data_IF_486562050654
#
_entry.id   IF_486562050654
#
_cell.length_a   1.000
_cell.length_b   1.000
_cell.length_c   1.000
_cell.angle_alpha   90.00
_cell.angle_beta   90.00
_cell.angle_gamma   90.00
#
_symmetry.space_group_name_H-M   'P 1'
#
loop_
_entity.id
_entity.type
_entity.pdbx_description
1 polymer ?
#
# COMPACT_ATOMS: atom_id res chain seq x y z
N UNK A 1 14.72 2.65 -11.78
CA UNK A 1 13.76 2.88 -12.05
C UNK A 1 12.51 1.63 -11.68
N UNK A 2 13.55 0.99 -10.68
CA UNK A 2 13.45 0.10 -9.73
C UNK A 2 13.71 0.72 -8.31
N UNK A 3 12.88 0.75 -7.35
CA UNK A 3 13.09 1.27 -5.78
C UNK A 3 13.42 0.47 -5.07
N UNK A 4 14.77 0.62 -4.73
CA UNK A 4 14.98 -0.54 -3.67
C UNK A 4 14.36 -2.36 -4.56
N UNK A 5 14.43 -2.53 -5.10
CA UNK A 5 14.02 -3.70 -6.39
C UNK A 5 13.01 -3.91 -6.39
N UNK A 6 11.90 -3.19 -6.07
CA UNK A 6 10.29 -3.13 -5.99
C UNK A 6 9.93 -2.04 -7.54
N UNK A 7 9.15 -3.06 -8.24
CA UNK A 7 9.02 -2.49 -9.47
C UNK A 7 7.19 -1.50 -9.19
N UNK A 8 7.75 -0.40 -9.75
CA UNK A 8 6.23 0.61 -9.45
C UNK A 8 4.98 0.37 -9.87
N UNK A 9 3.94 0.54 -9.56
CA UNK A 9 2.67 -0.25 -10.17
C UNK A 9 2.38 0.67 -11.65
N UNK A 10 2.68 1.91 -12.09
CA UNK A 10 2.97 2.65 -13.35
C UNK A 10 3.74 1.65 -14.15
N UNK A 11 4.52 0.88 -13.57
CA UNK A 11 5.78 0.55 -14.76
C UNK A 11 5.33 -0.89 -15.01
N UNK A 12 4.35 -1.97 -14.00
CA UNK A 12 3.77 -3.17 -14.14
C UNK A 12 2.90 -2.79 -15.37
N UNK A 13 2.08 -1.72 -14.94
CA UNK A 13 0.40 -1.71 -15.36
C UNK A 13 0.89 -1.30 -16.88
N UNK A 14 1.95 -0.01 -17.31
CA UNK A 14 2.38 -0.29 -18.65
C UNK A 14 3.32 -1.38 -19.01
N UNK A 15 4.06 -2.39 -18.21
CA UNK A 15 4.11 -3.55 -18.66
C UNK A 15 3.55 -4.65 -19.45
N UNK A 16 2.76 -4.48 -18.52
CA UNK A 16 1.02 -5.40 -19.22
C UNK A 16 0.53 -4.66 -20.30
N UNK A 17 0.50 -3.66 -20.91
CA UNK A 17 0.16 -3.00 -22.00
C UNK A 17 1.00 -3.30 -23.13
N UNK A 18 2.92 -3.41 -23.06
CA UNK A 18 3.60 -4.00 -23.55
C UNK A 18 3.40 -5.28 -24.04
N UNK A 19 3.21 -5.94 -23.53
CA UNK A 19 2.59 -7.36 -23.24
C UNK A 19 1.77 -7.88 -24.34
N UNK A 20 0.39 -7.05 -24.40
CA UNK A 20 -0.66 -7.46 -24.95
C UNK A 20 -0.53 -6.63 -26.08
N UNK A 21 0.29 -5.86 -26.86
CA UNK A 21 1.02 -5.80 -28.21
C UNK A 21 1.73 -6.81 -28.93
N UNK A 22 2.67 -7.36 -28.07
CA UNK A 22 3.53 -8.23 -28.34
C UNK A 22 3.12 -9.74 -28.62
N UNK A 23 1.94 -9.94 -27.62
CA UNK A 23 1.00 -11.03 -28.18
C UNK A 23 0.13 -10.45 -29.37
N UNK A 24 -0.08 -9.34 -29.53
CA UNK A 24 -1.21 -9.70 -30.88
C UNK A 24 -0.15 -9.46 -32.04
N UNK A 25 0.82 -9.19 -32.02
CA UNK A 25 1.95 -9.18 -33.23
C UNK A 25 2.13 -10.26 -33.11
N UNK A 26 2.41 -11.15 -32.36
CA UNK A 26 2.66 -12.54 -32.50
C UNK A 26 2.32 -13.57 -33.84
N UNK A 27 2.52 -13.66 -34.86
CA UNK A 27 2.08 -14.16 -35.85
C UNK A 27 1.80 -15.89 -36.05
N UNK A 28 2.65 -16.57 -34.76
CA UNK A 28 2.47 -17.92 -34.29
C UNK A 28 1.19 -18.45 -33.40
N UNK A 29 0.82 -17.29 -32.99
CA UNK A 29 -0.78 -17.10 -32.19
C UNK A 29 -1.78 -17.62 -32.98
N UNK A 30 -3.28 -17.95 -32.35
CA UNK A 30 -4.40 -18.26 -33.07
C UNK A 30 -4.92 -16.71 -31.76
N UNK A 31 -6.25 -16.65 -32.38
CA UNK A 31 -6.82 -15.52 -31.73
C UNK A 31 -7.37 -15.47 -30.21
N UNK A 32 -7.78 -17.16 -30.32
CA UNK A 32 -7.92 -17.38 -28.65
C UNK A 32 -6.75 -17.32 -28.14
N UNK A 33 -5.38 -17.86 -28.46
CA UNK A 33 -4.75 -18.38 -27.51
C UNK A 33 -3.84 -16.55 -27.25
N UNK A 34 -4.12 -16.10 -28.24
CA UNK A 34 -3.84 -14.49 -27.66
C UNK A 34 -4.48 -13.97 -26.61
N UNK A 35 -5.67 -14.07 -26.62
CA UNK A 35 -6.68 -13.75 -25.75
C UNK A 35 -6.58 -14.71 -24.25
N UNK A 36 -6.12 -16.07 -24.45
CA UNK A 36 -5.84 -16.67 -23.43
C UNK A 36 -4.79 -16.01 -22.40
N UNK A 37 -3.58 -15.92 -23.33
CA UNK A 37 -2.13 -15.03 -22.91
C UNK A 37 -2.61 -14.21 -22.23
N UNK A 38 -3.33 -12.79 -22.61
CA UNK A 38 -3.54 -11.35 -22.52
C UNK A 38 -4.05 -11.75 -21.08
N UNK A 39 -5.06 -12.31 -20.62
CA UNK A 39 -5.91 -12.89 -19.46
C UNK A 39 -5.03 -13.43 -18.45
N UNK A 40 -3.99 -14.16 -18.70
CA UNK A 40 -2.93 -14.83 -18.08
C UNK A 40 -1.72 -13.42 -17.72
N UNK A 41 -1.76 -12.42 -18.16
CA UNK A 41 -0.85 -11.51 -18.13
C UNK A 41 -1.93 -10.56 -17.29
N UNK A 42 -3.09 -10.22 -17.24
CA UNK A 42 -3.71 -9.59 -16.36
C UNK A 42 -3.62 -10.24 -14.78
N UNK A 43 -3.81 -11.19 -14.65
CA UNK A 43 -4.18 -12.17 -13.82
C UNK A 43 -2.89 -12.26 -13.02
N UNK A 44 -1.32 -12.13 -13.26
CA UNK A 44 -0.74 -12.04 -13.06
C UNK A 44 0.12 -10.82 -12.51
N UNK A 45 -0.76 -9.67 -12.82
CA UNK A 45 -0.12 -8.24 -12.47
C UNK A 45 -1.35 -7.97 -11.14
N UNK A 46 -2.96 -8.83 -11.23
CA UNK A 46 -3.61 -8.36 -10.51
C UNK A 46 -4.03 -6.96 -10.21
N UNK A 47 -3.84 -5.91 -10.72
CA UNK A 47 -4.26 -4.89 -10.34
C UNK A 47 -5.70 -4.43 -11.04
N UNK A 48 -6.19 -3.74 -10.22
CA UNK A 48 -7.87 -3.10 -10.59
C UNK A 48 -8.32 -2.49 -12.30
N UNK A 49 -6.85 -1.65 -12.79
CA UNK A 49 -7.17 -1.25 -13.79
C UNK A 49 -7.07 -2.10 -15.05
N UNK A 50 -5.84 -2.64 -14.74
CA UNK A 50 -5.77 -3.76 -16.15
C UNK A 50 -7.20 -4.78 -15.76
N UNK A 51 -7.40 -5.32 -14.85
CA UNK A 51 -8.23 -6.03 -14.98
C UNK A 51 -9.92 -5.56 -15.36
N UNK A 52 -9.91 -4.11 -15.50
CA UNK A 52 -11.39 -2.99 -15.91
C UNK A 52 -10.89 -3.51 -17.77
N UNK A 53 -9.73 -3.45 -17.75
CA UNK A 53 -9.26 -3.81 -19.79
C UNK A 53 -9.55 -5.12 -19.90
N UNK A 54 -9.86 -6.09 -19.25
CA UNK A 54 -10.00 -7.74 -20.11
C UNK A 54 -10.88 -7.72 -20.61
N UNK A 55 -12.17 -7.47 -20.95
CA UNK A 55 -13.19 -7.57 -22.26
C UNK A 55 -12.36 -6.60 -23.43
N UNK A 56 -12.14 -5.39 -22.84
CA UNK A 56 -11.61 -4.44 -24.28
C UNK A 56 -10.09 -5.19 -24.88
N UNK A 57 -9.65 -5.92 -24.08
CA UNK A 57 -8.20 -6.88 -24.70
C UNK A 57 -8.75 -7.85 -25.32
N UNK A 58 -9.14 -8.64 -24.60
CA UNK A 58 -9.69 -9.95 -25.45
C UNK A 58 -10.18 -9.66 -26.82
N UNK A 59 -11.02 -8.81 -26.65
CA UNK A 59 -11.58 -8.55 -27.83
C UNK A 59 -11.49 -7.86 -28.93
N UNK A 60 -10.20 -6.93 -28.80
CA UNK A 60 -9.91 -6.68 -29.89
C UNK A 60 -8.68 -7.68 -30.36
N UNK A 61 -7.73 -8.96 -29.41
CA UNK A 61 -7.61 -10.23 -29.97
C UNK A 61 -8.11 -11.48 -30.76
N UNK A 62 -8.65 -11.32 -30.33
CA UNK A 62 -10.14 -12.40 -30.92
C UNK A 62 -10.29 -11.57 -32.45
N UNK A 63 -10.64 -10.19 -32.57
CA UNK A 63 -10.58 -9.82 -33.70
C UNK A 63 -9.97 -9.67 -35.29
N UNK A 64 -8.60 -10.41 -34.19
CA UNK A 64 -7.25 -9.92 -34.78
C UNK A 64 -6.22 -8.55 -34.81
N UNK A 65 -7.15 -7.85 -34.16
CA UNK A 65 -6.72 -6.67 -34.37
C UNK A 65 -5.68 -6.51 -33.14
N UNK A 66 -4.84 -5.25 -33.02
CA UNK A 66 -3.85 -5.02 -31.66
C UNK A 66 -4.76 -3.88 -31.20
N UNK A 67 -4.46 -4.14 -29.54
CA UNK A 67 -5.12 -3.68 -28.30
C UNK A 67 -4.31 -1.99 -28.53
N UNK A 68 -5.93 -1.09 -27.50
CA UNK A 68 -5.12 0.11 -27.76
C UNK A 68 -3.90 0.55 -26.89
N UNK A 69 -3.17 1.47 -26.99
CA UNK A 69 -2.68 2.28 -25.91
C UNK A 69 -3.77 2.70 -25.05
N UNK A 70 -3.42 2.00 -23.45
CA UNK A 70 -4.33 2.15 -22.34
C UNK A 70 -3.41 3.23 -21.73
N UNK A 71 -4.38 4.12 -20.59
CA UNK A 71 -3.59 5.28 -19.94
C UNK A 71 -4.63 4.99 -17.94
N UNK A 72 -3.38 4.85 -17.34
CA UNK A 72 -4.12 4.85 -16.00
C UNK A 72 -4.12 5.47 -14.89
N UNK A 73 -4.95 6.21 -14.56
CA UNK A 73 -5.35 7.50 -13.91
C UNK A 73 -5.17 7.36 -12.34
N UNK A 74 -5.82 6.30 -11.52
CA UNK A 74 -6.02 6.49 -10.37
C UNK A 74 -4.95 6.67 -9.21
N UNK A 75 -4.07 6.49 -9.49
CA UNK A 75 -2.49 7.33 -8.94
C UNK A 75 -2.32 8.60 -9.27
N UNK A 76 -2.68 8.83 -10.42
CA UNK A 76 -2.40 10.20 -10.74
C UNK A 76 -3.63 11.24 -10.16
N UNK A 77 -4.85 10.78 -9.98
CA UNK A 77 -6.27 11.60 -9.31
C UNK A 77 -5.63 11.50 -8.20
N UNK A 78 -5.50 10.65 -7.25
CA UNK A 78 -4.86 10.50 -6.15
C UNK A 78 -4.16 11.65 -5.68
N UNK A 79 -2.50 11.54 -6.44
CA UNK A 79 -2.01 12.76 -6.07
C UNK A 79 -2.29 14.40 -6.23
N UNK A 80 -3.78 14.59 -7.44
CA UNK A 80 -4.31 15.66 -7.45
C UNK A 80 -5.12 16.49 -6.42
N UNK A 81 -5.94 15.50 -5.75
CA UNK A 81 -6.75 15.10 -4.50
C UNK A 81 -5.49 15.72 -3.68
N UNK A 82 -4.41 15.22 -3.02
CA UNK A 82 -3.37 15.18 -2.07
C UNK A 82 -3.15 16.79 -2.58
N UNK A 83 -2.55 17.51 -3.29
CA UNK A 83 -1.89 18.50 -3.76
C UNK A 83 -3.16 19.52 -3.29
N UNK A 84 -4.34 19.20 -4.02
CA UNK A 84 -5.53 20.08 -3.41
C UNK A 84 -5.63 20.15 -2.19
N UNK A 85 -5.80 19.54 -1.41
CA UNK A 85 -6.13 18.96 0.37
C UNK A 85 -5.24 20.02 0.60
N UNK A 86 -3.78 19.79 0.32
CA UNK A 86 -2.75 20.57 1.15
C UNK A 86 -2.89 21.67 0.75
N UNK A 87 -3.18 22.23 -0.64
CA UNK A 87 -3.35 23.97 -0.50
C UNK A 87 -4.27 24.43 0.18
N UNK A 88 -5.40 23.48 0.44
CA UNK A 88 -6.88 23.94 0.92
C UNK A 88 -6.07 23.94 2.80
N UNK A 89 -5.57 22.97 3.48
CA UNK A 89 -5.09 23.06 4.72
C UNK A 89 -3.79 24.86 4.88
N UNK A 90 -3.19 25.49 3.72
CA UNK A 90 -2.23 26.25 3.53
C UNK A 90 -3.35 27.86 3.60
N UNK A 91 -4.91 27.30 3.10
CA UNK A 91 -5.36 28.29 3.19
C UNK A 91 -6.19 28.27 4.68
N UNK A 92 -6.49 27.54 5.93
CA UNK A 92 -6.77 27.35 6.91
C UNK A 92 -8.22 27.03 6.54
N UNK A 93 -8.42 25.61 5.80
CA UNK A 93 -9.74 25.06 5.21
C UNK A 93 -9.66 23.92 5.51
N UNK A 94 -8.77 23.61 6.82
CA UNK A 94 -8.26 22.34 7.66
C UNK A 94 -9.69 21.05 7.52
N UNK A 95 -11.07 21.08 8.27
CA UNK A 95 -11.95 20.22 8.16
C UNK A 95 -12.22 19.53 6.35
N UNK A 96 -12.13 20.58 5.74
CA UNK A 96 -12.71 20.34 3.92
C UNK A 96 -11.24 19.52 3.27
N UNK A 97 -10.09 20.12 3.74
CA UNK A 97 -9.03 19.48 3.67
C UNK A 97 -8.77 18.06 4.00
N UNK A 98 -8.84 17.91 5.22
CA UNK A 98 -9.22 16.43 5.18
C UNK A 98 -10.78 15.85 4.93
N UNK A 99 -11.58 16.17 4.92
CA UNK A 99 -13.04 15.50 4.13
C UNK A 99 -12.60 15.51 2.92
N UNK A 100 -11.96 15.76 2.17
CA UNK A 100 -11.19 15.68 0.59
C UNK A 100 -9.95 14.80 0.51
N UNK A 101 -9.69 14.38 1.52
CA UNK A 101 -8.40 13.55 1.49
C UNK A 101 -8.33 12.18 2.38
N UNK A 102 -9.69 12.06 2.47
CA UNK A 102 -9.84 10.97 3.19
C UNK A 102 -11.15 10.21 2.71
N UNK A 103 -11.81 11.00 1.44
CA UNK A 103 -12.41 10.81 0.46
C UNK A 103 -11.54 10.22 -0.60
N UNK A 104 -10.48 10.53 -1.40
CA UNK A 104 -9.88 9.98 -2.22
C UNK A 104 -9.40 8.77 -1.93
N UNK A 105 -8.97 8.78 -0.17
CA UNK A 105 -8.16 7.48 0.23
C UNK A 105 -8.93 6.29 0.05
N UNK A 106 -10.14 6.72 0.48
CA UNK A 106 -11.30 5.53 0.72
C UNK A 106 -11.91 5.39 -0.93
N UNK A 107 -11.67 5.71 -1.56
CA UNK A 107 -11.87 5.52 -3.20
C UNK A 107 -11.14 4.43 -3.77
N UNK A 108 -9.55 4.62 -3.30
CA UNK A 108 -8.79 4.05 -3.95
C UNK A 108 -8.95 2.11 -2.86
N UNK A 109 -9.35 2.77 -1.32
CA UNK A 109 -9.25 1.45 -0.47
C UNK A 109 -10.21 0.65 -1.10
N UNK A 110 -11.32 1.15 -1.69
CA UNK A 110 -12.71 0.23 -2.19
C UNK A 110 -12.20 -0.31 -3.69
N UNK A 111 -11.24 0.37 -4.36
CA UNK A 111 -11.13 -0.23 -5.77
C UNK A 111 -9.91 -1.28 -5.19
N UNK A 112 -9.11 -1.26 -4.40
CA UNK A 112 -8.36 -2.13 -4.30
C UNK A 112 -8.85 -3.51 -3.57
N UNK A 113 -10.10 -3.30 -2.62
CA UNK A 113 -10.85 -4.08 -1.75
C UNK A 113 -11.61 -4.84 -2.11
N UNK A 114 -11.87 -4.06 -3.73
CA UNK A 114 -12.64 -5.33 -4.72
C UNK A 114 -12.23 -6.05 -5.75
N UNK A 115 -11.01 -5.87 -5.72
CA UNK A 115 -9.90 -6.89 -6.60
C UNK A 115 -9.75 -7.89 -5.49
N UNK A 116 -8.87 -9.15 -7.05
CA UNK A 116 -8.97 -10.61 -6.62
C UNK A 116 -7.52 -10.96 -5.83
N UNK A 117 -6.92 -10.10 -5.56
CA UNK A 117 -5.43 -9.67 -4.65
C UNK A 117 -5.35 -8.90 -3.56
N UNK A 118 -4.76 -9.72 -2.35
CA UNK A 118 -4.63 -9.20 -1.58
C UNK A 118 -3.99 -7.84 -1.57
N UNK A 119 -4.13 -6.47 -1.07
CA UNK A 119 -3.70 -5.50 -1.08
C UNK A 119 -2.12 -5.65 -0.79
N UNK A 120 -1.17 -5.00 -1.07
CA UNK A 120 0.05 -4.31 -0.19
C UNK A 120 1.13 -3.33 -0.52
N UNK A 121 1.62 -3.08 -0.11
CA UNK A 121 3.12 -2.08 -0.27
C UNK A 121 4.03 -2.89 0.47
N UNK A 122 5.30 -2.24 -0.10
CA UNK A 122 6.69 -2.88 -0.27
C UNK A 122 7.17 -1.66 -0.66
N UNK A 123 8.52 -1.12 0.43
CA UNK A 123 9.39 -0.02 0.34
C UNK A 123 10.46 -0.86 -0.05
N UNK A 124 10.84 -2.15 0.11
CA UNK A 124 11.71 -2.85 -0.41
C UNK A 124 11.54 -4.28 -0.63
N UNK A 125 12.25 -4.82 -2.01
CA UNK A 125 12.58 -6.17 -1.24
C UNK A 125 12.70 -7.02 -0.27
N UNK A 126 13.70 -6.81 0.92
CA UNK A 126 13.69 -7.42 1.54
C UNK A 126 12.50 -7.02 2.40
N UNK A 127 12.05 -6.38 2.76
CA UNK A 127 9.98 -6.19 3.18
C UNK A 127 9.21 -7.27 2.36
N UNK A 128 9.94 -7.51 1.14
CA UNK A 128 8.53 -8.60 0.26
C UNK A 128 8.95 -9.76 0.83
N UNK A 129 10.45 -10.67 0.98
CA UNK A 129 10.76 -11.17 1.55
C UNK A 129 10.14 -11.76 2.80
N UNK A 130 10.36 -11.00 3.72
CA UNK A 130 10.00 -10.87 5.24
C UNK A 130 8.62 -10.97 4.91
N UNK A 131 7.26 -10.68 4.36
CA UNK A 131 5.99 -10.56 4.06
C UNK A 131 5.92 -12.22 3.56
N UNK A 132 6.54 -12.54 2.85
CA UNK A 132 6.27 -13.64 2.15
C UNK A 132 6.18 -14.90 3.13
N UNK A 133 7.54 -14.85 3.99
CA UNK A 133 7.70 -15.73 4.88
C UNK A 133 6.77 -15.71 6.29
N UNK A 134 6.60 -14.73 6.59
CA UNK A 134 5.60 -14.48 8.06
C UNK A 134 3.90 -14.15 7.81
N UNK A 135 3.52 -13.79 6.79
CA UNK A 135 2.31 -13.56 6.67
C UNK A 135 1.56 -13.57 5.18
N UNK A 136 1.88 -13.89 4.44
CA UNK A 136 1.66 -14.37 2.80
C UNK A 136 1.50 -16.02 3.66
N UNK A 137 -0.15 -16.53 2.76
CA UNK A 137 -0.87 -17.68 2.59
C UNK A 137 -0.23 -18.55 1.57
N UNK A 138 -0.61 -19.75 1.57
CA UNK A 138 -0.08 -20.71 -0.29
C UNK A 138 -0.12 -20.44 -1.21
N UNK A 139 -1.80 -19.77 -1.52
CA UNK A 139 -2.12 -19.31 -2.57
C UNK A 139 -2.64 -18.03 -2.70
N UNK A 140 -1.87 -16.90 -1.80
CA UNK A 140 -2.23 -15.57 -1.79
C UNK A 140 -1.69 -15.15 -2.75
N UNK A 141 -2.43 -14.30 -3.96
CA UNK A 141 -2.26 -13.31 -5.16
C UNK A 141 -2.01 -12.20 -4.35
N UNK A 142 -0.80 -11.18 -4.69
CA UNK A 142 -0.40 -9.85 -3.60
C UNK A 142 -0.42 -8.70 -4.80
N UNK A 143 -1.14 -8.25 -4.48
CA UNK A 143 -1.58 -6.71 -5.60
C UNK A 143 -0.78 -5.98 -4.82
N UNK A 144 -0.12 -4.72 -5.93
CA UNK A 144 0.85 -3.73 -5.34
C UNK A 144 -0.21 -3.03 -5.35
N UNK A 145 -0.41 -2.25 -4.42
CA UNK A 145 -0.84 -0.77 -4.11
C UNK A 145 0.08 0.79 -4.90
N UNK A 146 -0.56 1.56 -5.52
CA UNK A 146 0.40 2.87 -5.84
C UNK A 146 1.14 3.37 -4.24
N UNK A 147 2.54 3.66 -4.49
CA UNK A 147 3.41 3.96 -2.98
C UNK A 147 1.98 5.21 -2.78
N UNK A 148 1.92 6.31 -3.82
CA UNK A 148 0.73 7.35 -2.98
C UNK A 148 -0.20 7.06 -2.35
N UNK A 149 -0.69 5.86 -2.12
CA UNK A 149 -1.85 5.82 -1.63
C UNK A 149 -1.11 5.06 0.25
N UNK A 150 -0.28 4.61 0.10
CA UNK A 150 0.29 4.45 1.47
C UNK A 150 0.52 5.66 2.15
N UNK A 151 1.58 6.45 1.31
CA UNK A 151 1.83 7.70 1.79
C UNK A 151 0.24 8.72 2.49
N UNK A 152 -0.51 8.51 1.25
CA UNK A 152 -1.82 9.54 1.58
C UNK A 152 -2.27 8.98 3.10
N UNK A 153 -2.24 7.68 3.30
CA UNK A 153 -2.64 7.46 4.64
C UNK A 153 -2.03 7.91 5.69
N UNK A 154 -0.71 7.57 5.66
CA UNK A 154 0.30 8.53 6.34
C UNK A 154 0.20 9.79 6.90
N UNK A 155 0.01 10.45 5.77
CA UNK A 155 0.17 12.11 5.44
C UNK A 155 -1.29 12.82 6.44
N UNK A 156 -2.52 11.47 5.95
CA UNK A 156 -3.52 12.18 6.89
C UNK A 156 -3.63 11.54 8.23
N UNK A 157 -2.60 10.93 8.65
CA UNK A 157 -2.54 10.40 10.02
C UNK A 157 -2.05 11.30 10.79
N UNK A 158 -0.61 12.10 10.00
CA UNK A 158 -0.12 12.72 10.98
C UNK A 158 -1.08 14.20 11.22
N UNK A 159 -1.30 15.31 9.72
CA UNK A 159 -2.47 15.47 10.01
C UNK A 159 -3.86 15.69 10.77
N UNK A 160 -4.24 14.45 10.76
CA UNK A 160 -5.41 14.03 12.08
C UNK A 160 -4.80 14.25 13.49
N UNK A 161 -3.83 13.33 13.21
CA UNK A 161 -3.02 13.68 15.02
C UNK A 161 -2.56 14.83 15.67
N UNK A 162 -2.51 16.32 15.04
CA UNK A 162 -1.96 17.25 15.28
C UNK A 162 -3.59 18.34 15.07
N UNK A 163 -4.47 18.05 14.53
CA UNK A 163 -5.67 18.89 14.63
C UNK A 163 -7.08 18.02 15.19
N UNK A 164 -7.19 17.06 15.13
CA UNK A 164 -7.91 16.46 15.64
C UNK A 164 -7.50 15.20 17.19
N UNK A 165 -6.40 15.10 17.36
CA UNK A 165 -5.62 14.16 18.36
C UNK A 165 -5.37 12.64 18.13
N UNK A 166 -5.22 12.15 18.70
CA UNK A 166 -3.97 10.63 18.65
C UNK A 166 -5.13 9.82 17.89
N UNK A 167 -6.04 10.04 18.70
CA UNK A 167 -7.13 8.40 18.06
C UNK A 167 -7.64 8.79 16.61
N UNK A 168 -8.09 9.85 16.34
CA UNK A 168 -8.39 10.34 14.82
C UNK A 168 -7.67 9.70 13.47
N UNK A 169 -5.65 9.54 13.95
CA UNK A 169 -4.99 8.81 13.15
C UNK A 169 -5.33 7.30 13.10
N UNK A 170 -5.42 6.88 14.00
CA UNK A 170 -5.40 5.55 14.40
C UNK A 170 -6.09 4.73 13.09
N UNK A 171 -7.33 4.97 12.65
CA UNK A 171 -7.69 4.32 11.41
C UNK A 171 -6.95 4.22 10.25
N UNK A 172 -6.29 5.31 10.19
CA UNK A 172 -5.21 5.41 8.63
C UNK A 172 -3.65 4.90 9.30
N UNK A 173 -3.27 4.27 10.29
CA UNK A 173 -2.55 3.71 10.56
C UNK A 173 -2.51 2.69 11.10
N UNK A 174 -3.71 1.65 11.30
CA UNK A 174 -4.45 0.66 10.66
C UNK A 174 -4.44 0.64 9.41
N UNK A 175 -4.56 1.11 8.68
CA UNK A 175 -4.71 0.97 6.99
C UNK A 175 -3.43 0.64 6.52
N UNK A 176 -2.21 1.82 7.58
CA UNK A 176 -0.95 1.57 6.81
C UNK A 176 -0.30 0.20 7.16
N UNK A 177 -0.80 -0.21 8.49
CA UNK A 177 -0.16 -1.89 8.75
C UNK A 177 -0.96 -2.52 7.47
N UNK A 178 -2.11 -2.79 7.61
CA UNK A 178 -2.97 -3.67 6.63
C UNK A 178 -2.25 -4.18 5.15
N UNK A 179 -1.89 -2.73 4.93
CA UNK A 179 -0.80 -3.17 3.40
C UNK A 179 0.52 -3.10 3.84
N UNK A 180 1.24 -2.77 4.56
CA UNK A 180 2.76 -2.73 4.91
C UNK A 180 3.01 -3.53 6.18
N UNK A 181 2.50 -4.86 6.44
CA UNK A 181 2.72 -5.50 7.49
C UNK A 181 3.99 -5.83 7.94
N UNK A 182 4.93 -5.82 6.74
CA UNK A 182 6.14 -6.63 6.88
C UNK A 182 7.21 -4.93 6.90
N UNK A 183 6.35 -3.68 6.64
CA UNK A 183 7.67 -2.40 7.06
C UNK A 183 7.06 -1.79 8.48
N UNK A 184 8.64 -1.33 9.05
CA UNK A 184 8.73 -1.57 10.80
C UNK A 184 7.67 -0.18 10.69
N UNK A 185 7.78 0.89 9.68
CA UNK A 185 7.47 2.44 9.77
C UNK A 185 5.90 1.82 10.33
N UNK A 186 5.28 0.88 9.56
CA UNK A 186 3.81 1.26 10.27
C UNK A 186 3.45 0.97 11.16
N UNK A 187 4.10 -0.05 12.21
CA UNK A 187 4.00 -0.27 13.19
C UNK A 187 4.15 0.88 13.94
N UNK A 188 5.67 1.25 14.06
CA UNK A 188 5.91 2.62 14.74
C UNK A 188 5.29 3.60 14.92
N UNK A 189 4.86 3.86 13.66
CA UNK A 189 3.82 4.61 13.56
C UNK A 189 2.49 5.02 14.42
N UNK A 190 2.06 3.56 13.99
CA UNK A 190 1.12 3.22 15.06
C UNK A 190 0.92 2.99 16.59
N UNK A 191 2.35 2.73 17.11
CA UNK A 191 2.66 3.19 18.46
C UNK A 191 2.77 4.19 18.99
N UNK A 192 3.53 5.17 18.11
CA UNK A 192 3.50 6.71 18.96
C UNK A 192 2.37 6.99 19.06
N UNK A 193 0.86 6.98 18.41
CA UNK A 193 -0.15 7.39 18.12
C UNK A 193 -1.66 6.63 19.69
N UNK A 194 -0.83 5.34 19.11
CA UNK A 194 -1.76 4.37 20.35
C UNK A 194 -0.87 5.05 22.24
N UNK A 195 0.37 5.18 22.17
CA UNK A 195 0.92 5.67 23.47
C UNK A 195 0.12 7.18 23.54
N UNK A 196 0.03 8.02 22.44
CA UNK A 196 -0.48 9.61 22.72
C UNK A 196 -1.65 9.48 23.59
N UNK A 197 -2.60 8.18 23.43
CA UNK A 197 -3.55 8.12 23.22
C UNK A 197 -3.93 6.89 24.01
N UNK A 198 -2.82 6.75 25.48
CA UNK A 198 -2.48 6.12 26.72
C UNK A 198 -2.49 4.72 26.69
N UNK A 199 -2.93 4.11 25.50
CA UNK A 199 -3.54 2.39 25.28
C UNK A 199 -1.77 1.80 25.01
N UNK A 200 -1.40 1.76 26.36
CA UNK A 200 0.33 1.11 26.47
C UNK A 200 0.19 -0.19 25.68
N UNK A 201 -1.16 -1.04 26.51
CA UNK A 201 -0.89 -2.40 25.72
C UNK A 201 -1.00 -2.48 24.05
N UNK A 202 -1.49 -1.46 23.49
CA UNK A 202 -1.42 -1.33 22.06
C UNK A 202 -0.16 -1.28 21.50
N UNK A 203 0.35 -0.10 22.18
CA UNK A 203 1.26 0.38 21.58
C UNK A 203 2.70 -0.30 21.94
N UNK A 204 2.43 -0.92 23.07
CA UNK A 204 3.57 -2.50 23.43
C UNK A 204 3.57 -3.23 21.95
N UNK A 205 2.58 -3.81 21.88
CA UNK A 205 2.03 -4.86 20.99
C UNK A 205 2.63 -4.33 19.61
N UNK A 206 1.90 -3.44 19.40
CA UNK A 206 2.94 -2.65 17.80
C UNK A 206 4.27 -2.39 17.90
N UNK A 207 4.98 -2.01 18.97
CA UNK A 207 6.49 -2.18 18.83
C UNK A 207 7.00 -3.38 18.48
N UNK A 208 6.35 -4.59 19.40
CA UNK A 208 7.01 -6.08 19.07
C UNK A 208 6.63 -6.24 17.50
N UNK A 209 5.45 -5.71 16.98
CA UNK A 209 5.40 -6.32 15.40
C UNK A 209 6.17 -5.49 14.73
N UNK A 210 6.68 -4.26 15.11
CA UNK A 210 8.02 -3.68 14.57
C UNK A 210 9.45 -4.39 14.51
N UNK A 211 9.59 -4.99 16.00
CA UNK A 211 10.65 -5.75 16.22
C UNK A 211 10.90 -6.90 15.45
N UNK A 212 9.50 -7.71 15.42
CA UNK A 212 9.46 -8.93 14.39
C UNK A 212 9.95 -8.98 13.13
N UNK A 213 9.74 -7.29 12.24
CA UNK A 213 9.69 -7.30 10.87
C UNK A 213 10.99 -6.17 10.44
N UNK A 214 11.83 -5.99 11.69
CA UNK A 214 12.88 -5.08 11.85
C UNK A 214 14.03 -5.51 10.78
N UNK A 215 14.48 -4.91 9.91
CA UNK A 215 15.42 -4.93 9.07
C UNK A 215 16.97 -4.56 9.14
N UNK A 216 17.42 -3.51 9.76
CA UNK A 216 18.23 -2.86 10.46
C UNK A 216 18.42 -2.31 11.80
N UNK A 217 19.54 -2.06 12.16
CA UNK A 217 19.70 -2.05 13.72
C UNK A 217 18.85 -0.45 14.39
N UNK A 218 18.57 0.44 13.34
CA UNK A 218 17.75 1.68 13.67
C UNK A 218 16.47 1.39 13.91
N UNK A 219 16.25 0.37 12.90
CA UNK A 219 14.59 0.29 13.00
C UNK A 219 14.40 -1.00 14.48
N UNK A 220 15.35 -0.98 14.50
CA UNK A 220 15.48 -2.37 15.90
C UNK A 220 15.47 -1.75 17.30
N UNK A 221 16.38 -0.85 17.01
CA UNK A 221 16.69 0.10 18.25
C UNK A 221 15.69 1.32 18.53
N UNK A 222 14.77 1.49 17.65
CA UNK A 222 13.61 2.61 17.92
C UNK A 222 12.84 1.99 18.53
N UNK A 223 12.36 0.89 18.42
CA UNK A 223 10.87 -0.31 18.33
C UNK A 223 11.66 -0.67 19.79
N UNK A 224 12.58 -1.03 19.86
CA UNK A 224 13.39 -0.97 21.50
C UNK A 224 13.22 -0.05 22.82
N UNK A 225 12.80 1.34 22.11
CA UNK A 225 13.10 2.36 22.69
C UNK A 225 11.61 2.47 23.27
N UNK A 226 10.98 2.30 22.37
CA UNK A 226 9.34 2.51 22.48
C UNK A 226 8.76 1.44 23.32
N UNK A 227 9.32 0.40 22.95
CA UNK A 227 8.74 -1.03 23.69
C UNK A 227 9.20 -0.36 25.20
N UNK A 228 10.25 0.19 25.28
CA UNK A 228 10.66 -0.01 26.77
C UNK A 228 10.01 0.88 27.42
N UNK A 229 9.48 2.08 26.84
CA UNK A 229 9.17 3.01 27.40
C UNK A 229 7.58 2.44 27.76
N UNK A 230 6.85 1.89 26.75
CA UNK A 230 5.28 1.19 26.91
C UNK A 230 5.68 0.61 28.14
N UNK A 231 6.18 -0.47 28.59
CA UNK A 231 6.67 -1.45 29.43
C UNK A 231 6.78 -0.44 31.02
N UNK A 232 7.55 0.72 30.95
CA UNK A 232 7.73 1.35 32.12
C UNK A 232 6.25 1.87 31.94
N UNK A 233 5.43 2.73 31.45
CA UNK A 233 3.75 3.03 31.45
C UNK A 233 2.94 1.72 32.20
N UNK A 234 3.21 0.66 31.63
CA UNK A 234 2.66 -0.40 32.74
C UNK A 234 3.30 -0.86 33.74
N UNK A 235 4.02 -0.30 34.51
CA UNK A 235 4.65 -0.70 35.63
C UNK A 235 5.68 -2.04 35.81
N UNK A 236 5.87 -2.55 34.34
CA UNK A 236 6.75 -3.67 34.23
C UNK A 236 8.21 -3.06 33.92
N UNK A 237 8.58 -2.98 35.10
CA UNK A 237 9.99 -2.17 35.01
C UNK A 237 11.22 -2.66 34.46
N UNK A 238 11.20 -4.10 35.02
CA UNK A 238 12.14 -5.12 35.09
C UNK A 238 12.48 -5.43 33.44
N UNK A 239 11.19 -5.68 32.22
CA UNK A 239 11.25 -5.69 31.46
C UNK A 239 11.65 -4.48 30.45
N UNK A 240 11.25 -3.52 30.98
CA UNK A 240 11.95 -2.21 30.60
C UNK A 240 12.99 -1.38 30.27
N UNK A 241 13.77 -2.29 31.89
CA UNK A 241 14.95 -2.36 31.75
C UNK A 241 16.28 -3.37 30.67
N UNK A 242 15.37 -4.35 30.29
CA UNK A 242 15.85 -5.34 29.57
C UNK A 242 15.44 -5.05 28.01
N UNK A 243 15.36 -3.84 27.82
CA UNK A 243 14.73 -3.46 25.83
C UNK A 243 15.77 -2.36 26.16
#
# INVERSE_FOLDING_TARGET
LMRNGIAPVWYMLQHGVNEFHDIARNTSLGSVEKAQRAMQVIESICDPELTGLASQVTSALIDGKDTPDFTFTLADDLDKERLRARDMLFSGQADQAIEAAEAAVAHLDQVYAAGHGVPRYFNSYAERVVYNRLFATLDERTVLIPDNLFYAHMELADVLSQIKGAEAAIPHLNRMVAYAPAYPLSHLKLAIQLARNEDWDSARAACLNALRVALDRDDAAFAYYRFAYAEWMLDRFDTAAAG
#
